data_IF_088685535036
#
_entry.id   IF_088685535036
#
_cell.length_a   1.000
_cell.length_b   1.000
_cell.length_c   1.000
_cell.angle_alpha   90.00
_cell.angle_beta   90.00
_cell.angle_gamma   90.00
#
_symmetry.space_group_name_H-M   'P 1'
#
loop_
_entity.id
_entity.type
_entity.pdbx_description
1 polymer ?
#
# COMPACT_ATOMS: atom_id res chain seq x y z
N UNK A 1 -13.42 -2.10 -14.93
CA UNK A 1 -13.52 -1.25 -13.85
C UNK A 1 -14.94 -0.15 -14.41
N UNK A 2 -14.37 0.64 -15.30
CA UNK A 2 -15.21 1.48 -15.96
C UNK A 2 -16.28 0.85 -16.91
N UNK A 3 -15.82 0.39 -17.96
CA UNK A 3 -17.15 -0.48 -18.63
C UNK A 3 -18.36 -1.35 -17.95
N UNK A 4 -17.95 -1.55 -16.91
CA UNK A 4 -18.74 -2.64 -15.59
C UNK A 4 -19.72 -1.51 -15.18
N UNK A 5 -19.29 -0.67 -15.23
CA UNK A 5 -20.30 0.57 -14.06
C UNK A 5 -20.79 1.18 -14.94
N UNK A 6 -20.49 1.04 -16.18
CA UNK A 6 -20.78 1.91 -17.05
C UNK A 6 -20.07 3.64 -16.77
N UNK A 7 -19.32 3.68 -16.13
CA UNK A 7 -18.72 4.82 -15.99
C UNK A 7 -17.38 5.63 -16.82
N UNK A 8 -17.61 7.03 -16.83
CA UNK A 8 -15.96 7.46 -17.58
C UNK A 8 -14.95 7.04 -16.69
N UNK A 9 -13.59 6.75 -17.25
CA UNK A 9 -12.30 6.35 -17.21
C UNK A 9 -12.24 7.39 -16.24
N UNK A 10 -12.09 9.07 -16.21
CA UNK A 10 -12.06 9.66 -15.44
C UNK A 10 -12.87 9.76 -13.91
N UNK A 11 -14.26 9.59 -13.92
CA UNK A 11 -15.23 8.74 -12.88
C UNK A 11 -14.56 7.58 -11.90
N UNK A 12 -14.15 6.81 -12.97
CA UNK A 12 -13.18 5.30 -12.37
C UNK A 12 -12.17 6.06 -11.50
N UNK A 13 -11.38 6.70 -12.14
CA UNK A 13 -10.08 7.70 -11.09
C UNK A 13 -10.29 8.03 -10.34
N UNK A 14 -11.53 8.22 -9.70
CA UNK A 14 -11.90 9.31 -8.83
C UNK A 14 -11.36 7.86 -7.51
N UNK A 15 -11.91 7.15 -7.71
CA UNK A 15 -11.42 6.10 -7.05
C UNK A 15 -9.96 5.73 -6.26
N UNK A 16 -8.80 5.77 -7.13
CA UNK A 16 -7.32 6.38 -6.13
C UNK A 16 -7.18 7.53 -5.32
N UNK A 17 -7.87 8.49 -5.92
CA UNK A 17 -7.59 10.02 -5.17
C UNK A 17 -8.60 9.76 -4.27
N UNK A 18 -9.75 9.15 -4.27
CA UNK A 18 -10.35 9.14 -2.84
C UNK A 18 -9.92 8.13 -1.75
N UNK A 19 -9.32 7.00 -2.37
CA UNK A 19 -8.07 6.16 -1.90
C UNK A 19 -7.13 7.04 -1.07
N UNK A 20 -6.43 7.79 -1.81
CA UNK A 20 -5.21 8.45 -1.00
C UNK A 20 -5.77 9.78 -0.13
N UNK A 21 -7.19 10.60 -0.22
CA UNK A 21 -7.38 11.15 0.72
C UNK A 21 -7.46 10.45 1.86
N UNK A 22 -8.53 9.09 1.82
CA UNK A 22 -8.76 8.66 2.68
C UNK A 22 -7.44 8.03 3.58
N UNK A 23 -6.32 7.60 3.39
CA UNK A 23 -5.37 7.03 3.69
C UNK A 23 -4.90 8.14 4.74
N UNK A 24 -4.51 9.34 3.90
CA UNK A 24 -3.75 10.63 4.46
C UNK A 24 -4.51 11.22 5.48
N UNK A 25 -6.11 11.57 5.60
CA UNK A 25 -7.22 11.83 6.92
C UNK A 25 -7.10 11.00 7.80
N UNK A 26 -6.98 9.12 7.79
CA UNK A 26 -6.99 8.78 8.31
C UNK A 26 -6.06 8.23 9.43
N UNK A 27 -5.16 8.38 8.57
CA UNK A 27 -3.33 7.61 8.91
C UNK A 27 -3.15 8.24 10.78
N UNK A 28 -3.49 9.39 11.19
CA UNK A 28 -3.36 9.79 12.18
C UNK A 28 -4.24 9.90 13.21
N UNK A 29 -5.29 9.80 12.76
CA UNK A 29 -6.69 9.37 13.76
C UNK A 29 -6.42 7.83 14.54
N UNK A 30 -6.41 7.16 13.12
CA UNK A 30 -6.49 5.62 13.54
C UNK A 30 -5.10 5.53 14.55
N UNK A 31 -3.70 5.80 13.83
CA UNK A 31 -2.90 5.24 14.95
C UNK A 31 -3.14 6.17 16.22
N UNK A 32 -4.03 7.56 16.52
CA UNK A 32 -4.19 7.87 17.92
C UNK A 32 -4.58 6.73 18.54
N UNK A 33 -6.22 6.13 18.16
CA UNK A 33 -7.39 5.55 18.62
C UNK A 33 -6.77 3.82 18.77
N UNK A 34 -5.29 3.30 17.64
CA UNK A 34 -4.92 2.19 18.21
C UNK A 34 -3.95 2.46 19.35
N UNK A 35 -2.91 3.24 19.53
CA UNK A 35 -1.93 3.37 19.50
C UNK A 35 -1.71 2.60 20.93
N UNK A 36 -2.79 1.82 21.90
CA UNK A 36 -2.60 1.21 23.17
C UNK A 36 -2.69 -0.25 22.69
N UNK A 37 -3.19 -0.28 21.62
CA UNK A 37 -3.63 -1.49 21.37
C UNK A 37 -2.46 -2.70 20.94
N UNK A 38 -2.38 -3.83 21.26
CA UNK A 38 -1.32 -4.67 21.70
C UNK A 38 -1.30 -4.69 20.00
N UNK A 39 -0.06 -5.28 19.98
CA UNK A 39 0.75 -4.88 17.83
C UNK A 39 0.01 -6.27 17.18
N UNK A 40 -0.04 -7.49 18.08
CA UNK A 40 -0.53 -8.73 17.24
C UNK A 40 -2.08 -9.01 17.40
N UNK A 41 -3.02 -8.46 17.69
CA UNK A 41 -4.54 -8.17 17.74
C UNK A 41 -4.34 -7.03 17.02
N UNK A 42 -3.71 -5.89 16.46
CA UNK A 42 -3.58 -4.58 15.43
C UNK A 42 -3.42 -4.98 14.50
N UNK A 43 -1.94 -5.83 14.31
CA UNK A 43 -1.72 -6.42 12.85
C UNK A 43 -3.12 -7.17 11.73
N UNK A 44 -3.46 -8.23 13.10
CA UNK A 44 -4.49 -9.38 12.42
C UNK A 44 -5.45 -8.70 12.09
N UNK A 45 -6.13 -7.64 13.05
CA UNK A 45 -7.22 -6.87 12.64
C UNK A 45 -7.08 -6.27 11.51
N UNK A 46 -5.52 -5.13 11.07
CA UNK A 46 -5.48 -4.40 9.96
C UNK A 46 -5.42 -5.67 8.62
N UNK A 47 -4.61 -6.77 8.96
CA UNK A 47 -5.30 -7.45 7.52
C UNK A 47 -6.59 -8.24 7.53
N UNK A 48 -7.17 -8.53 8.31
CA UNK A 48 -8.58 -9.17 8.21
C UNK A 48 -9.80 -8.18 7.84
N UNK A 49 -9.21 -6.75 8.14
CA UNK A 49 -9.89 -5.96 7.18
C UNK A 49 -9.46 -5.52 6.02
N UNK A 50 -8.58 -5.46 5.35
CA UNK A 50 -7.49 -5.78 4.18
C UNK A 50 -8.68 -6.73 3.41
N UNK A 51 -8.45 -8.23 3.90
CA UNK A 51 -9.02 -8.84 2.94
C UNK A 51 -10.56 -8.86 3.37
N UNK A 52 -11.17 -8.65 3.92
CA UNK A 52 -12.62 -8.28 3.86
C UNK A 52 -13.07 -7.14 2.92
N UNK A 53 -12.19 -6.40 3.13
CA UNK A 53 -12.17 -5.12 1.79
C UNK A 53 -12.00 -5.45 0.55
N UNK A 54 -11.38 -6.50 0.23
CA UNK A 54 -11.08 -6.73 -1.13
C UNK A 54 -11.99 -8.20 -1.49
N UNK A 55 -12.79 -8.57 -0.75
CA UNK A 55 -13.97 -9.57 -0.91
C UNK A 55 -14.57 -9.00 -1.43
N UNK A 56 -15.03 -7.46 -0.47
CA UNK A 56 -16.41 -6.77 -0.73
C UNK A 56 -15.82 -5.79 -2.16
N UNK A 57 -15.06 -5.61 -2.65
CA UNK A 57 -14.38 -4.98 -3.51
C UNK A 57 -14.68 -5.99 -4.70
N UNK A 58 -14.58 -7.58 -4.80
CA UNK A 58 -14.94 -8.48 -5.50
C UNK A 58 -16.29 -8.48 -5.77
N UNK A 59 -16.84 -8.76 -5.01
CA UNK A 59 -18.75 -8.59 -4.98
C UNK A 59 -19.17 -7.98 -5.18
N UNK A 60 -18.95 -6.34 -5.02
CA UNK A 60 -19.58 -5.17 -5.03
C UNK A 60 -20.13 -4.79 -6.21
N UNK A 61 -22.03 -4.66 -6.62
CA UNK A 61 -22.75 -4.66 -7.48
C UNK A 61 -22.70 -3.42 -8.07
N UNK A 62 -22.30 -2.42 -7.61
CA UNK A 62 -22.54 -0.86 -7.90
C UNK A 62 -20.72 -0.38 -7.52
N UNK A 63 -20.44 1.01 -8.23
CA UNK A 63 -19.25 1.94 -7.84
C UNK A 63 -19.34 2.36 -6.52
N UNK A 64 -20.65 2.71 -5.61
CA UNK A 64 -20.67 3.33 -4.48
C UNK A 64 -19.37 2.09 -3.30
N UNK A 65 -19.90 1.02 -3.67
CA UNK A 65 -19.51 -0.22 -2.93
C UNK A 65 -18.53 -0.54 -2.93
N UNK A 66 -17.67 -0.79 -4.40
CA UNK A 66 -16.63 -0.57 -4.92
C UNK A 66 -15.48 0.10 -4.32
N UNK A 67 -16.24 1.82 -3.90
CA UNK A 67 -15.66 2.92 -3.45
C UNK A 67 -15.77 2.64 -1.71
N UNK A 68 -16.37 2.32 -0.84
CA UNK A 68 -16.73 1.90 0.72
C UNK A 68 -15.75 1.29 0.26
N UNK A 69 -15.16 -0.04 -0.05
CA UNK A 69 -14.44 -1.00 -0.61
C UNK A 69 -13.28 -0.68 0.35
N UNK A 70 -12.83 0.11 -0.97
CA UNK A 70 -11.64 0.87 -1.30
C UNK A 70 -11.42 1.68 -0.10
N UNK A 71 -11.83 2.64 0.82
CA UNK A 71 -12.01 2.97 2.05
C UNK A 71 -11.46 1.89 3.32
N UNK A 72 -12.20 0.96 2.91
CA UNK A 72 -11.55 0.04 4.31
C UNK A 72 -10.11 -0.19 3.83
N UNK A 73 -9.76 -0.70 2.92
CA UNK A 73 -8.34 -0.70 2.60
C UNK A 73 -7.05 0.36 2.38
N UNK A 74 -7.99 1.56 2.56
CA UNK A 74 -7.39 2.99 2.95
C UNK A 74 -6.82 2.61 4.38
N UNK A 75 -7.77 2.51 5.09
CA UNK A 75 -7.89 2.16 6.60
C UNK A 75 -7.03 1.72 7.26
N UNK A 76 -7.33 0.23 6.62
CA UNK A 76 -5.84 -0.92 7.32
C UNK A 76 -4.29 -0.25 6.38
N UNK A 77 -4.42 0.39 5.31
CA UNK A 77 -2.66 0.52 5.22
C UNK A 77 -2.26 1.33 5.59
N UNK A 78 -3.35 2.55 6.12
CA UNK A 78 -2.82 3.51 6.73
C UNK A 78 -1.90 3.34 8.13
N UNK A 79 -2.86 2.03 8.98
CA UNK A 79 -2.20 1.77 10.07
C UNK A 79 -0.97 0.72 10.13
N UNK A 80 -1.07 0.24 8.99
CA UNK A 80 0.02 -1.07 8.33
C UNK A 80 1.20 -0.01 8.61
N UNK A 81 1.50 0.95 7.98
CA UNK A 81 2.67 1.40 7.58
C UNK A 81 3.17 2.31 8.87
N UNK A 82 2.02 2.33 9.39
CA UNK A 82 2.54 2.98 11.16
C UNK A 82 3.21 2.08 11.95
N UNK A 83 2.98 1.08 11.92
CA UNK A 83 3.12 -0.22 12.81
C UNK A 83 3.95 -1.16 12.12
N UNK A 84 4.29 -1.72 10.83
CA UNK A 84 5.40 -2.48 10.12
C UNK A 84 6.25 -2.36 10.88
N UNK A 85 6.77 -1.27 10.79
CA UNK A 85 8.52 -0.78 10.88
C UNK A 85 9.11 -1.07 12.21
N UNK A 86 8.64 -0.19 12.96
CA UNK A 86 9.03 -0.59 14.31
C UNK A 86 8.09 -2.16 14.77
N UNK A 87 7.90 -3.09 14.39
CA UNK A 87 6.84 -4.38 14.70
C UNK A 87 8.24 -5.58 13.92
N UNK A 88 8.42 -4.77 12.96
CA UNK A 88 9.53 -5.73 12.27
C UNK A 88 11.23 -5.51 13.21
N UNK A 89 11.33 -4.47 13.56
CA UNK A 89 12.71 -4.22 14.43
C UNK A 89 12.55 -5.09 15.77
N UNK A 90 10.79 -5.20 16.12
CA UNK A 90 11.17 -5.99 17.63
C UNK A 90 11.09 -7.25 17.65
N UNK A 91 10.49 -7.76 16.57
CA UNK A 91 10.40 -9.14 16.65
C UNK A 91 11.65 -9.65 15.80
N UNK A 92 12.52 -8.98 15.36
CA UNK A 92 13.77 -9.40 14.93
C UNK A 92 14.52 -9.97 16.26
N UNK A 93 15.76 -11.11 15.66
CA UNK A 93 16.43 -11.52 16.70
C UNK A 93 17.30 -10.13 17.36
N UNK A 94 17.71 -10.25 18.28
CA UNK A 94 18.96 -8.99 18.72
C UNK A 94 19.95 -9.03 17.69
N UNK A 95 20.25 -7.62 17.44
CA UNK A 95 21.16 -7.14 16.61
C UNK A 95 21.06 -6.98 15.18
N UNK A 96 19.82 -7.90 14.99
CA UNK A 96 19.51 -7.95 13.52
C UNK A 96 17.98 -6.75 13.05
N UNK A 97 17.89 -6.04 13.43
CA UNK A 97 16.83 -4.99 13.40
C UNK A 97 16.85 -4.13 12.01
N UNK A 98 18.50 -3.91 12.22
CA UNK A 98 18.45 -3.23 10.80
C UNK A 98 17.79 -4.50 9.06
N UNK A 99 18.68 -5.60 9.46
CA UNK A 99 18.17 -6.67 8.52
C UNK A 99 16.73 -6.96 8.18
N UNK A 100 15.70 -6.86 9.49
CA UNK A 100 14.54 -6.78 9.39
C UNK A 100 14.37 -5.94 8.68
N UNK A 101 14.29 -4.63 8.91
CA UNK A 101 14.28 -3.81 8.12
C UNK A 101 14.41 -3.47 6.58
N UNK A 102 15.50 -4.28 6.36
CA UNK A 102 15.86 -3.99 4.90
C UNK A 102 14.87 -5.28 4.37
N UNK A 103 14.28 -6.51 4.91
CA UNK A 103 13.19 -7.42 4.44
C UNK A 103 12.17 -6.75 4.20
N UNK A 104 11.97 -5.64 4.74
CA UNK A 104 10.42 -4.94 4.49
C UNK A 104 10.45 -4.29 3.69
N UNK A 105 11.57 -3.38 3.21
CA UNK A 105 11.90 -2.63 1.83
C UNK A 105 11.94 -3.42 1.15
N UNK A 106 12.78 -4.57 0.78
CA UNK A 106 12.84 -5.94 -0.16
C UNK A 106 11.47 -6.11 -0.62
N UNK A 107 10.91 -6.75 0.33
CA UNK A 107 9.52 -6.87 -0.08
C UNK A 107 8.69 -6.18 -0.84
N UNK A 108 8.49 -4.81 -0.35
CA UNK A 108 7.45 -3.73 -0.59
C UNK A 108 8.61 -3.51 -2.45
N UNK A 109 9.45 -3.51 -2.18
CA UNK A 109 9.85 -3.53 -4.08
C UNK A 109 9.80 -4.64 -4.62
N UNK A 110 10.15 -5.71 -4.26
CA UNK A 110 9.51 -6.87 -5.00
C UNK A 110 7.65 -6.84 -5.32
N UNK A 111 7.12 -6.44 -4.47
CA UNK A 111 5.55 -6.11 -4.41
C UNK A 111 5.19 -4.92 -5.53
N UNK A 112 5.91 -3.88 -6.25
CA UNK A 112 5.87 -2.94 -6.80
C UNK A 112 6.28 -3.55 -8.18
N UNK A 113 7.05 -4.41 -8.39
CA UNK A 113 7.71 -5.17 -9.34
C UNK A 113 6.63 -5.66 -10.56
N UNK A 114 6.41 -6.70 -9.30
CA UNK A 114 5.57 -8.32 -10.15
C UNK A 114 4.79 -7.76 -9.74
N UNK A 115 4.02 -6.81 -8.82
CA UNK A 115 2.27 -6.75 -7.88
C UNK A 115 1.37 -6.02 -9.65
N UNK A 116 2.20 -4.80 -10.30
CA UNK A 116 1.59 -4.17 -10.83
C UNK A 116 1.78 -5.31 -11.98
N UNK A 117 2.30 -5.35 -12.89
CA UNK A 117 2.56 -6.19 -13.93
C UNK A 117 1.61 -8.06 -14.16
N UNK A 118 1.74 -8.20 -12.72
CA UNK A 118 0.68 -9.57 -12.21
C UNK A 118 -0.73 -9.15 -11.95
N UNK A 119 -0.51 -8.35 -11.14
CA UNK A 119 -1.95 -8.09 -11.01
C UNK A 119 -2.79 -7.57 -12.31
N UNK A 120 -2.29 -6.85 -13.30
CA UNK A 120 -2.75 -6.52 -14.72
C UNK A 120 -3.12 -7.81 -15.85
N UNK A 121 -1.86 -8.66 -15.43
CA UNK A 121 -2.04 -10.05 -16.30
C UNK A 121 -3.21 -10.64 -16.16
N UNK A 122 -3.59 -10.92 -14.38
CA UNK A 122 -4.64 -11.45 -13.92
C UNK A 122 -6.07 -10.94 -14.15
N UNK A 123 -5.67 -9.62 -14.19
CA UNK A 123 -6.79 -8.47 -14.18
C UNK A 123 -7.75 -8.67 -15.87
N UNK A 124 -6.54 -9.39 -17.21
CA UNK A 124 -7.22 -9.01 -18.17
C UNK A 124 -7.25 -10.71 -18.85
N UNK A 125 -6.90 -11.31 -17.43
CA UNK A 125 -7.46 -12.88 -17.85
C UNK A 125 -8.59 -13.54 -17.60
N UNK A 126 -9.08 -12.84 -16.10
CA UNK A 126 -10.30 -13.36 -15.53
C UNK A 126 -10.80 -12.10 -14.63
N UNK A 127 -10.15 -11.03 -15.39
CA UNK A 127 -11.66 -9.55 -14.79
C UNK A 127 -11.43 -9.32 -13.30
N UNK A 128 -11.28 -7.89 -12.98
CA UNK A 128 -10.99 -7.31 -12.04
C UNK A 128 -11.49 -7.89 -10.58
N UNK A 129 -13.18 -8.32 -10.65
CA UNK A 129 -13.30 -9.05 -9.41
C UNK A 129 -12.79 -9.78 -8.91
N UNK A 130 -12.62 -10.65 -9.84
CA UNK A 130 -11.33 -12.40 -9.69
C UNK A 130 -10.33 -11.88 -9.06
N UNK A 131 -10.05 -10.76 -9.18
CA UNK A 131 -8.21 -10.38 -9.11
C UNK A 131 -8.66 -9.93 -7.83
N UNK A 132 -9.18 -8.74 -7.18
CA UNK A 132 -9.36 -9.15 -5.73
C UNK A 132 -9.79 -10.07 -4.78
N UNK A 133 -10.68 -11.22 -5.31
CA UNK A 133 -10.68 -12.16 -4.52
C UNK A 133 -9.35 -12.99 -4.72
N UNK A 134 -8.74 -13.44 -5.20
CA UNK A 134 -7.35 -13.84 -5.24
C UNK A 134 -6.48 -12.90 -4.25
N UNK A 135 -6.37 -11.60 -4.59
CA UNK A 135 -5.80 -10.91 -3.26
C UNK A 135 -6.66 -11.18 -1.86
N UNK A 136 -7.56 -11.01 -1.69
CA UNK A 136 -7.90 -11.56 -0.44
C UNK A 136 -7.83 -13.25 -0.06
N UNK A 137 -8.00 -13.72 -1.40
CA UNK A 137 -7.11 -15.08 -0.36
C UNK A 137 -5.99 -15.30 0.04
N UNK A 138 -5.20 -14.53 -1.05
CA UNK A 138 -3.72 -14.38 -0.39
C UNK A 138 -3.49 -13.67 1.14
N UNK A 139 -4.17 -12.92 1.32
CA UNK A 139 -4.52 -11.88 2.22
C UNK A 139 -4.75 -12.72 3.67
N UNK A 140 -5.82 -13.65 3.74
CA UNK A 140 -6.35 -14.95 4.26
C UNK A 140 -5.11 -15.38 4.80
N UNK A 141 -4.16 -15.78 3.62
CA UNK A 141 -3.16 -17.47 3.80
C UNK A 141 -2.17 -15.96 4.52
N UNK A 142 -1.80 -15.01 4.43
CA UNK A 142 -0.76 -14.49 5.08
C UNK A 142 -1.27 -14.19 7.00
N UNK A 143 -2.43 -13.69 6.74
CA UNK A 143 -3.57 -13.58 8.24
C UNK A 143 -3.09 -14.98 9.20
N UNK A 144 -3.32 -15.72 8.35
CA UNK A 144 -3.15 -17.80 9.10
C UNK A 144 -1.57 -17.71 9.62
N UNK A 145 -0.98 -17.48 8.48
CA UNK A 145 0.68 -17.64 8.90
C UNK A 145 0.99 -16.53 10.34
N UNK A 146 0.91 -15.25 9.69
CA UNK A 146 0.81 -14.23 11.04
C UNK A 146 0.25 -14.58 12.44
N UNK A 147 -1.30 -15.33 12.31
CA UNK A 147 -1.66 -15.94 13.78
C UNK A 147 -1.17 -16.85 13.91
N UNK A 148 -0.21 -17.77 13.59
CA UNK A 148 0.52 -19.07 13.76
C UNK A 148 1.80 -18.38 14.84
N UNK A 149 2.71 -17.55 13.95
CA UNK A 149 3.67 -17.37 14.28
C UNK A 149 3.61 -16.00 15.09
N UNK A 150 3.01 -14.99 14.68
CA UNK A 150 3.65 -14.03 15.72
C UNK A 150 3.28 -13.92 16.90
N UNK A 151 3.54 -13.71 17.96
CA UNK A 151 3.41 -13.70 19.45
C UNK A 151 2.69 -12.52 19.84
N UNK A 152 2.43 -12.80 21.17
CA UNK A 152 2.09 -11.32 21.56
C UNK A 152 2.97 -10.49 22.32
N UNK A 153 2.40 -9.47 22.11
CA UNK A 153 3.75 -8.33 21.90
C UNK A 153 2.40 -6.59 22.81
N UNK A 154 3.43 -6.42 24.15
CA UNK A 154 2.44 -4.88 24.24
C UNK A 154 2.82 -4.27 23.53
N UNK A 155 1.82 -3.25 23.12
CA UNK A 155 1.80 -2.02 22.46
C UNK A 155 3.23 -0.98 23.32
N UNK A 156 4.45 -1.08 22.39
CA UNK A 156 5.22 0.26 22.73
C UNK A 156 5.06 1.78 21.80
N UNK A 157 3.74 1.72 21.36
CA UNK A 157 3.75 2.91 20.54
C UNK A 157 3.69 4.52 21.75
N UNK A 158 4.58 4.92 21.84
CA UNK A 158 4.72 6.34 23.26
C UNK A 158 4.44 7.01 21.68
N UNK A 159 3.59 7.09 20.83
CA UNK A 159 3.19 8.39 20.43
C UNK A 159 2.11 9.30 21.09
N UNK A 160 2.92 10.17 21.23
CA UNK A 160 2.05 11.40 22.05
C UNK A 160 2.09 12.63 21.38
N UNK A 161 0.80 13.15 20.90
CA UNK A 161 0.50 14.72 20.67
C UNK A 161 1.46 15.76 20.90
N UNK A 162 1.26 15.28 22.00
CA UNK A 162 2.07 16.74 22.84
C UNK A 162 3.71 17.04 22.67
N UNK A 163 4.14 16.06 21.94
CA UNK A 163 5.49 16.22 20.86
C UNK A 163 5.19 16.54 19.48
N UNK A 164 4.07 16.78 18.66
CA UNK A 164 3.65 17.39 17.37
C UNK A 164 3.95 18.59 17.31
N UNK A 165 3.81 19.74 18.73
CA UNK A 165 4.04 20.89 18.02
C UNK A 165 5.50 21.70 17.92
N UNK A 166 6.79 20.32 18.92
CA UNK A 166 7.90 20.51 18.69
C UNK A 166 8.64 20.34 17.03
N UNK A 167 8.13 19.01 16.68
CA UNK A 167 8.22 18.51 15.55
C UNK A 167 7.84 19.51 14.23
N UNK A 168 6.55 20.49 14.23
CA UNK A 168 5.59 21.12 13.82
C UNK A 168 6.69 22.43 13.56
N UNK A 169 7.75 22.95 14.40
CA UNK A 169 8.50 24.18 14.77
C UNK A 169 10.07 23.92 13.96
N UNK A 170 10.09 22.52 13.71
CA UNK A 170 11.50 22.54 13.03
C UNK A 170 11.46 22.68 12.09
N UNK A 171 12.14 23.82 11.72
CA UNK A 171 12.24 24.19 10.04
C UNK A 171 12.94 23.01 8.97
N UNK A 172 14.00 22.05 9.31
CA UNK A 172 14.64 21.25 8.82
C UNK A 172 13.61 20.08 8.42
N UNK A 173 12.52 19.70 8.83
CA UNK A 173 11.55 18.82 8.77
C UNK A 173 10.57 19.11 7.97
N UNK A 174 10.43 20.71 7.69
CA UNK A 174 9.63 21.46 6.86
C UNK A 174 10.27 21.15 5.25
N UNK A 175 11.46 21.40 4.98
CA UNK A 175 12.19 20.86 4.12
C UNK A 175 12.42 19.70 3.35
N UNK A 176 12.39 18.30 4.69
CA UNK A 176 12.30 17.14 4.09
C UNK A 176 10.54 16.23 3.67
N UNK A 177 9.79 17.04 4.43
CA UNK A 177 8.10 16.93 4.39
C UNK A 177 8.31 17.43 2.83
N UNK A 178 7.77 18.69 2.51
CA UNK A 178 7.87 19.52 1.42
C UNK A 178 8.52 18.54 0.08
N UNK A 179 10.23 18.19 0.06
CA UNK A 179 10.61 17.16 -0.83
C UNK A 179 9.89 16.12 -1.29
N UNK A 180 9.63 15.42 0.03
CA UNK A 180 8.58 14.29 0.51
C UNK A 180 7.48 14.19 -0.58
N UNK A 181 6.62 15.20 -0.03
CA UNK A 181 5.44 15.63 -0.58
C UNK A 181 5.41 15.97 -2.35
N UNK A 182 6.49 16.72 -2.89
CA UNK A 182 6.18 16.61 -4.43
C UNK A 182 7.38 15.55 -4.82
N UNK A 183 8.28 14.91 -4.53
CA UNK A 183 8.68 13.58 -5.28
C UNK A 183 7.79 13.03 -5.34
N UNK A 184 6.85 12.40 -4.30
CA UNK A 184 6.32 11.27 -4.15
C UNK A 184 4.81 11.60 -5.03
N UNK A 185 4.29 12.49 -5.04
CA UNK A 185 3.30 13.25 -5.46
C UNK A 185 4.15 12.96 -7.20
N UNK A 186 4.69 13.46 -7.83
CA UNK A 186 5.31 13.56 -8.86
C UNK A 186 5.62 12.01 -9.35
N UNK A 187 6.24 11.21 -7.96
CA UNK A 187 5.87 9.59 -8.97
C UNK A 187 5.01 8.89 -8.69
N UNK A 188 3.92 8.93 -8.46
CA UNK A 188 2.51 8.27 -8.20
C UNK A 188 2.15 9.20 -9.41
N UNK A 189 2.07 9.99 -9.84
CA UNK A 189 1.27 10.49 -10.87
C UNK A 189 1.85 10.19 -11.99
N UNK A 190 3.18 10.08 -12.22
CA UNK A 190 3.93 9.15 -13.45
C UNK A 190 3.14 7.62 -13.93
N UNK A 191 3.38 7.24 -12.03
CA UNK A 191 2.80 5.84 -12.20
C UNK A 191 1.43 5.82 -12.68
N UNK A 192 0.69 6.12 -12.10
CA UNK A 192 -0.74 6.19 -12.46
C UNK A 192 -1.09 6.21 -14.24
N UNK A 193 -0.70 7.06 -14.25
CA UNK A 193 -1.26 7.25 -15.71
C UNK A 193 -0.02 6.64 -16.87
N UNK A 194 0.96 6.12 -16.01
CA UNK A 194 1.65 5.34 -17.66
C UNK A 194 0.87 4.55 -18.48
N UNK A 195 0.08 3.49 -17.90
CA UNK A 195 -0.77 2.69 -18.85
C UNK A 195 -1.42 3.25 -19.66
N UNK A 196 -2.21 4.11 -19.43
CA UNK A 196 -3.23 4.97 -20.31
C UNK A 196 -2.14 5.82 -21.07
N UNK A 197 -1.27 6.14 -20.89
CA UNK A 197 -0.28 6.87 -21.80
C UNK A 197 0.66 5.75 -22.95
N UNK A 198 0.91 4.78 -22.41
CA UNK A 198 1.44 3.97 -23.02
C UNK A 198 0.70 2.96 -24.50
N UNK A 199 -1.12 3.13 -23.86
CA UNK A 199 -1.51 2.07 -24.44
C UNK A 199 -2.47 3.11 -25.54
N UNK A 200 -2.75 4.27 -25.05
CA UNK A 200 -3.52 5.32 -26.16
C UNK A 200 -2.24 6.09 -26.86
N UNK A 201 -1.35 7.03 -26.30
CA UNK A 201 -0.19 7.49 -26.83
C UNK A 201 0.59 7.05 -27.55
N UNK A 202 1.56 5.75 -26.96
CA UNK A 202 2.27 5.30 -27.66
C UNK A 202 1.84 4.29 -28.24
N UNK A 203 0.55 3.94 -28.64
CA UNK A 203 0.12 2.51 -29.34
C UNK A 203 0.40 1.60 -29.01
N UNK A 204 0.82 1.29 -27.70
CA UNK A 204 1.57 0.05 -27.59
C UNK A 204 0.60 -1.22 -27.01
N UNK A 205 0.63 -2.62 -27.72
CA UNK A 205 0.04 -3.67 -26.96
C UNK A 205 0.53 -4.01 -26.07
N UNK A 206 -0.45 -5.05 -25.79
CA UNK A 206 -0.88 -5.49 -24.43
C UNK A 206 0.86 -5.99 -23.61
N UNK A 207 1.34 -7.05 -24.50
CA UNK A 207 2.52 -7.46 -24.06
C UNK A 207 3.57 -6.55 -23.85
N UNK A 208 4.01 -5.59 -24.43
CA UNK A 208 5.07 -4.19 -24.43
C UNK A 208 4.38 -3.41 -23.38
N UNK A 209 2.97 -2.94 -23.37
CA UNK A 209 3.44 -2.85 -21.77
C UNK A 209 3.29 -3.35 -20.49
N UNK A 210 3.19 -4.47 -20.59
CA UNK A 210 3.45 -5.27 -19.22
C UNK A 210 5.19 -5.55 -19.29
N UNK A 211 5.94 -5.74 -20.28
CA UNK A 211 7.28 -5.35 -20.47
C UNK A 211 7.88 -4.57 -19.68
N UNK A 212 7.67 -2.85 -20.29
CA UNK A 212 8.10 -1.67 -19.83
C UNK A 212 7.48 -1.33 -18.51
N UNK A 213 6.51 -1.93 -17.89
CA UNK A 213 5.74 -1.73 -16.44
C UNK A 213 6.99 -2.57 -15.34
N UNK A 214 6.88 -4.01 -16.70
CA UNK A 214 7.81 -4.85 -15.11
C UNK A 214 9.05 -4.28 -15.22
N UNK A 215 9.79 -3.53 -16.22
CA UNK A 215 11.43 -2.79 -16.12
C UNK A 215 11.15 -1.60 -15.54
N UNK A 216 10.36 -0.71 -15.51
CA UNK A 216 10.31 0.16 -14.76
C UNK A 216 9.87 0.01 -13.08
N UNK A 217 9.43 -1.29 -12.58
CA UNK A 217 9.96 -1.76 -11.23
C UNK A 217 11.10 -2.25 -10.83
N UNK A 218 11.64 -2.76 -12.06
CA UNK A 218 13.17 -3.31 -11.93
C UNK A 218 14.28 -2.13 -11.67
N UNK A 219 13.66 -1.42 -12.30
CA UNK A 219 14.70 -0.12 -12.01
C UNK A 219 15.01 0.73 -10.32
N UNK A 220 13.75 0.43 -10.09
CA UNK A 220 13.11 1.26 -9.01
C UNK A 220 14.42 0.02 -7.75
N UNK A 221 14.80 -1.44 -7.89
CA UNK A 221 16.09 -2.16 -7.25
C UNK A 221 16.91 -1.94 -7.54
N UNK A 222 17.07 -1.27 -8.61
CA UNK A 222 18.69 -0.87 -9.00
C UNK A 222 19.00 -0.01 -8.57
N UNK A 223 18.00 1.40 -8.60
CA UNK A 223 18.15 2.70 -7.38
C UNK A 223 18.01 2.36 -6.44
N UNK A 224 17.42 0.98 -5.83
CA UNK A 224 17.57 0.90 -4.28
C UNK A 224 18.54 0.11 -3.79
N UNK A 225 19.26 -0.41 -4.61
CA UNK A 225 21.00 -1.17 -4.47
C UNK A 225 22.08 -0.58 -4.79
N UNK A 226 22.19 0.75 -5.17
CA UNK A 226 23.10 1.76 -5.65
C UNK A 226 22.88 2.70 -4.41
N UNK A 227 21.93 3.11 -3.97
CA UNK A 227 21.70 4.16 -2.77
C UNK A 227 22.21 3.05 -1.23
N UNK A 228 22.24 1.34 -0.98
CA UNK A 228 21.70 0.69 0.05
C UNK A 228 24.05 0.49 -0.11
N UNK A 229 24.43 0.96 -0.68
CA UNK A 229 25.98 0.97 -1.04
C UNK A 229 26.65 2.39 -0.37
N UNK A 230 26.26 3.15 -0.62
CA UNK A 230 26.56 4.71 -0.01
C UNK A 230 25.84 5.05 1.08
#
# INVERSE_FOLDING_TARGET
>A
IAADFRISESHAGIMITVYAWAVALTSLPLMLIFAKTESRRLVLGIVTLFAASHILSGIAPDFHMLMLSRMGVACAHAIFWSIVTPLAVRVAPAGKGSTALSIVVAGSSIALIVGLPLGRAIGIAVGWRVTFLIIAAIAFGVLGLLAAVLKKSPSDNNFSLRKLPALIKTPSLWGIYLLTLVAISGHFTAYSYIEPFLSRIAGLGNNAITVVLTLFGAVGLVGSFIFSRH
#
